data_IF_293471828353
#
_entry.id   IF_293471828353
#
_cell.length_a   1.000
_cell.length_b   1.000
_cell.length_c   1.000
_cell.angle_alpha   90.00
_cell.angle_beta   90.00
_cell.angle_gamma   90.00
#
_symmetry.space_group_name_H-M   'P 1'
#
loop_
_entity.id
_entity.type
_entity.pdbx_description
1 polymer ?
#
# COMPACT_ATOMS: atom_id res chain seq x y z
N UNK A 1 0.34 6.48 -38.02
CA UNK A 1 -0.16 6.61 -37.01
C UNK A 1 0.09 5.46 -35.85
N UNK A 2 0.21 6.11 -35.05
CA UNK A 2 1.20 5.46 -33.70
C UNK A 2 0.07 4.38 -33.13
N UNK A 3 0.92 3.14 -33.01
CA UNK A 3 0.22 1.63 -32.65
C UNK A 3 0.47 1.91 -31.13
N UNK A 4 -1.21 1.62 -30.05
CA UNK A 4 -0.42 1.42 -29.04
C UNK A 4 -0.49 0.17 -28.90
N UNK A 5 1.06 -0.28 -27.85
CA UNK A 5 1.17 -1.93 -27.75
C UNK A 5 0.61 -1.67 -26.33
N UNK A 6 -0.07 -2.57 -25.75
CA UNK A 6 0.25 -2.79 -24.01
C UNK A 6 0.31 -4.19 -23.87
N UNK A 7 1.56 -4.60 -23.05
CA UNK A 7 1.78 -5.71 -22.48
C UNK A 7 1.12 -6.06 -21.20
N UNK A 8 0.14 -6.55 -21.51
CA UNK A 8 -0.99 -7.45 -20.75
C UNK A 8 -0.53 -8.07 -19.52
N UNK A 9 0.14 -9.02 -19.67
CA UNK A 9 1.00 -9.81 -19.02
C UNK A 9 1.86 -9.14 -17.88
N UNK A 10 2.82 -7.96 -18.51
CA UNK A 10 3.25 -7.16 -17.80
C UNK A 10 2.76 -6.05 -17.09
N UNK A 11 1.64 -5.82 -17.47
CA UNK A 11 0.67 -5.12 -16.28
C UNK A 11 0.13 -5.91 -15.39
N UNK A 12 -0.37 -6.64 -15.92
CA UNK A 12 -1.02 -7.93 -14.54
C UNK A 12 0.78 -8.01 -13.55
N UNK A 13 1.09 -8.60 -14.41
CA UNK A 13 2.47 -9.07 -13.41
C UNK A 13 2.79 -7.79 -12.53
N UNK A 14 2.93 -6.64 -12.65
CA UNK A 14 3.38 -5.32 -12.20
C UNK A 14 2.22 -5.29 -11.22
N UNK A 15 0.91 -5.20 -11.43
CA UNK A 15 0.28 -5.20 -10.08
C UNK A 15 -0.18 -5.83 -9.24
N UNK A 16 -0.01 -7.36 -9.80
CA UNK A 16 0.65 -7.98 -8.51
C UNK A 16 1.37 -7.97 -7.51
N UNK A 17 2.31 -7.35 -8.50
CA UNK A 17 3.62 -6.82 -7.85
C UNK A 17 3.05 -5.80 -6.64
N UNK A 18 2.78 -4.95 -6.92
CA UNK A 18 1.92 -3.75 -6.07
C UNK A 18 1.50 -4.44 -5.18
N UNK A 19 0.14 -5.63 -5.18
CA UNK A 19 -0.53 -6.25 -4.27
C UNK A 19 0.46 -6.73 -2.91
N UNK A 20 1.65 -7.89 -3.65
CA UNK A 20 2.46 -8.10 -2.90
C UNK A 20 3.66 -7.09 -2.09
N UNK A 21 3.55 -5.87 -2.57
CA UNK A 21 4.00 -4.53 -1.75
C UNK A 21 2.90 -4.00 -0.44
N UNK A 22 2.06 -4.46 -0.82
CA UNK A 22 0.67 -3.43 -0.38
C UNK A 22 0.58 -4.25 1.29
N UNK A 23 0.54 -5.71 0.95
CA UNK A 23 0.58 -6.70 1.77
C UNK A 23 1.99 -6.44 2.79
N UNK A 24 3.08 -6.50 1.85
CA UNK A 24 4.34 -6.28 3.19
C UNK A 24 4.35 -5.07 3.99
N UNK A 25 3.81 -4.00 3.59
CA UNK A 25 3.69 -2.61 3.95
C UNK A 25 2.44 -2.90 5.02
N UNK A 26 1.46 -3.24 4.76
CA UNK A 26 0.69 -3.88 6.47
C UNK A 26 1.47 -4.69 6.78
N UNK A 27 1.82 -5.32 7.08
CA UNK A 27 2.60 -6.87 8.08
C UNK A 27 3.88 -5.55 8.43
N UNK A 28 4.58 -4.63 7.73
CA UNK A 28 5.98 -3.86 8.56
C UNK A 28 4.71 -2.86 9.91
N UNK A 29 3.53 -2.40 9.14
CA UNK A 29 2.88 -1.40 10.01
C UNK A 29 2.41 -1.89 11.21
N UNK A 30 2.20 -3.42 11.49
CA UNK A 30 1.23 -4.41 12.42
C UNK A 30 2.51 -4.33 13.14
N UNK A 31 3.71 -4.57 12.48
CA UNK A 31 4.96 -5.30 13.70
C UNK A 31 5.33 -3.46 14.32
N UNK A 32 5.47 -2.47 13.47
CA UNK A 32 5.29 -1.47 14.46
C UNK A 32 4.35 -0.88 15.30
N UNK A 33 3.42 -1.07 14.96
CA UNK A 33 2.22 -0.89 16.15
C UNK A 33 2.78 -1.57 17.11
N UNK A 34 3.13 -3.22 17.33
CA UNK A 34 3.44 -3.87 18.23
C UNK A 34 4.63 -3.25 19.11
N UNK A 35 5.62 -3.15 18.27
CA UNK A 35 7.28 -2.99 18.56
C UNK A 35 6.65 -1.26 19.87
N UNK A 36 5.86 -0.64 19.21
CA UNK A 36 6.03 0.53 19.77
C UNK A 36 4.99 0.07 21.77
N UNK A 37 4.00 -0.28 21.12
CA UNK A 37 3.25 -1.06 22.49
C UNK A 37 4.25 -1.33 23.29
N UNK A 38 4.88 -2.28 22.83
CA UNK A 38 5.87 -3.11 24.18
C UNK A 38 6.69 -1.97 24.55
N UNK A 39 6.86 -0.96 23.81
CA UNK A 39 8.46 0.35 24.03
C UNK A 39 7.13 1.13 25.20
N UNK A 40 5.93 1.30 24.81
CA UNK A 40 4.99 1.98 25.72
C UNK A 40 4.79 1.27 27.01
N UNK A 41 4.87 -0.21 27.23
CA UNK A 41 4.41 -0.48 28.26
C UNK A 41 5.96 -0.31 29.28
N UNK A 42 7.12 -0.30 28.83
CA UNK A 42 8.65 -0.20 29.46
C UNK A 42 8.83 1.22 29.79
N UNK A 43 7.98 2.25 29.22
CA UNK A 43 8.81 3.82 29.42
C UNK A 43 7.07 4.32 29.86
N UNK A 44 7.48 5.63 30.99
CA UNK A 44 6.35 6.22 31.52
C UNK A 44 6.96 7.75 31.37
N UNK A 45 5.91 8.62 31.11
CA UNK A 45 6.81 10.24 31.37
C UNK A 45 5.83 11.21 30.19
N UNK A 46 6.63 12.18 29.96
CA UNK A 46 6.12 13.12 28.88
C UNK A 46 6.69 12.36 27.24
N UNK A 47 7.86 12.30 27.69
CA UNK A 47 8.97 11.55 26.19
C UNK A 47 7.77 10.49 25.69
N UNK A 48 7.55 9.48 26.37
CA UNK A 48 6.74 8.62 25.88
C UNK A 48 5.30 8.85 25.51
N UNK A 49 4.75 9.42 25.73
CA UNK A 49 3.42 10.55 25.07
C UNK A 49 3.71 10.81 23.67
N UNK A 50 4.77 11.53 23.52
CA UNK A 50 5.00 12.41 22.61
C UNK A 50 5.87 11.39 21.29
N UNK A 51 6.38 10.24 21.62
CA UNK A 51 6.59 9.07 21.32
C UNK A 51 5.55 8.45 20.62
N UNK A 52 4.09 8.28 21.47
CA UNK A 52 3.41 7.27 20.83
C UNK A 52 2.47 8.19 19.99
N UNK A 53 1.80 9.61 20.69
CA UNK A 53 1.43 10.45 19.05
C UNK A 53 2.64 10.72 17.85
N UNK A 54 3.73 10.50 17.89
CA UNK A 54 4.41 10.33 16.51
C UNK A 54 4.15 9.26 15.89
N UNK A 55 4.20 7.71 16.42
CA UNK A 55 3.98 6.84 15.93
C UNK A 55 2.42 6.70 15.88
N UNK A 56 1.29 7.26 16.15
CA UNK A 56 0.31 6.94 15.92
C UNK A 56 0.03 7.91 14.32
N UNK A 57 0.59 9.26 14.53
CA UNK A 57 0.75 9.84 13.29
C UNK A 57 1.28 9.24 12.52
N UNK A 58 2.33 8.52 12.06
CA UNK A 58 2.95 7.93 11.29
C UNK A 58 2.05 6.80 10.71
N UNK A 59 1.67 5.87 11.98
CA UNK A 59 0.41 5.02 11.31
C UNK A 59 -0.79 5.23 10.53
N UNK A 60 -0.91 6.64 10.45
CA UNK A 60 -2.00 6.75 10.05
C UNK A 60 -1.67 7.93 8.75
N UNK A 61 -0.77 7.59 8.71
CA UNK A 61 0.33 8.36 7.29
C UNK A 61 0.60 6.80 6.20
N UNK A 62 0.88 5.87 6.96
CA UNK A 62 0.82 4.59 6.36
C UNK A 62 -0.49 4.00 5.97
N UNK A 63 -1.13 4.22 6.40
CA UNK A 63 -2.71 4.10 5.89
C UNK A 63 -3.39 4.61 5.16
N UNK A 64 -2.60 5.89 5.34
CA UNK A 64 -3.41 6.85 3.79
C UNK A 64 -2.87 5.59 2.50
N UNK A 65 -1.42 5.80 2.80
CA UNK A 65 -0.27 5.56 1.57
C UNK A 65 -0.96 3.84 0.80
N UNK A 66 -1.27 3.05 1.76
CA UNK A 66 -2.23 1.73 1.93
C UNK A 66 -3.61 2.11 0.73
N UNK A 67 -3.75 2.95 1.26
CA UNK A 67 -5.11 3.37 0.52
C UNK A 67 -5.01 3.99 -0.69
N UNK A 68 -4.52 4.83 -0.79
CA UNK A 68 -3.49 5.18 -2.31
C UNK A 68 -3.28 3.77 -3.35
N UNK A 69 -2.36 3.30 -2.54
CA UNK A 69 -1.59 1.82 -3.30
C UNK A 69 -3.10 0.75 -3.87
N UNK A 70 -4.11 0.84 -2.43
CA UNK A 70 -5.36 0.01 -3.39
C UNK A 70 -5.81 0.85 -4.46
N UNK A 71 -5.89 1.78 -4.65
CA UNK A 71 -6.90 2.85 -5.05
C UNK A 71 -6.17 2.30 -7.01
N UNK A 72 -4.78 2.81 -7.08
CA UNK A 72 -3.42 2.51 -7.98
C UNK A 72 -4.04 1.09 -8.71
N UNK A 73 -3.49 -0.03 -7.59
CA UNK A 73 -4.21 -1.22 -8.09
C UNK A 73 -5.88 -1.38 -8.32
N UNK A 74 -6.68 -0.84 -7.74
CA UNK A 74 -7.83 -0.68 -8.82
C UNK A 74 -7.97 -0.08 -10.37
N UNK A 75 -6.99 0.98 -10.13
CA UNK A 75 -7.84 1.80 -11.34
C UNK A 75 -6.93 1.08 -13.02
N UNK A 76 -5.28 0.05 -12.19
CA UNK A 76 -4.73 0.00 -13.27
C UNK A 76 -5.36 -1.93 -13.65
N UNK A 77 -6.04 -2.31 -13.04
CA UNK A 77 -7.31 -3.50 -12.75
C UNK A 77 -8.22 -3.10 -14.07
N UNK A 78 -8.66 -1.96 -13.90
CA UNK A 78 -10.05 -1.16 -14.58
C UNK A 78 -9.20 -1.07 -16.28
N UNK A 79 -7.90 -0.71 -16.06
CA UNK A 79 -7.35 -0.43 -17.45
C UNK A 79 -7.12 -1.42 -18.06
N UNK A 80 -6.52 -2.53 -17.22
CA UNK A 80 -6.35 -3.82 -18.19
C UNK A 80 -7.32 -4.48 -18.39
N UNK A 81 -8.64 -4.68 -18.07
CA UNK A 81 -9.93 -4.77 -18.55
C UNK A 81 -10.55 -4.31 -19.55
N UNK A 82 -10.38 -3.00 -19.73
CA UNK A 82 -10.74 -2.17 -20.57
C UNK A 82 -10.41 -2.31 -22.20
N UNK A 83 -8.52 -2.87 -22.09
CA UNK A 83 -7.87 -3.34 -23.17
C UNK A 83 -7.72 -4.41 -23.31
N UNK A 84 -8.29 -5.19 -22.36
CA UNK A 84 -8.60 -6.64 -23.03
C UNK A 84 -9.92 -7.04 -23.67
N UNK A 85 -10.96 -6.16 -22.97
CA UNK A 85 -11.86 -6.02 -23.97
C UNK A 85 -12.17 -5.57 -24.87
N UNK A 86 -11.25 -4.79 -25.35
CA UNK A 86 -11.20 -3.47 -27.09
C UNK A 86 -10.49 -4.54 -27.61
N UNK A 87 -9.34 -5.38 -27.35
CA UNK A 87 -8.55 -6.33 -27.73
C UNK A 87 -9.86 -7.23 -28.32
N UNK A 88 -10.61 -8.25 -27.79
CA UNK A 88 -11.87 -9.16 -28.11
C UNK A 88 -12.54 -8.94 -29.14
N UNK A 89 -13.18 -7.20 -29.60
CA UNK A 89 -13.63 -6.62 -30.27
C UNK A 89 -13.14 -6.81 -31.99
#
# INVERSE_FOLDING_TARGET
MAEIMVNFQGLSSKKDELQAKLSQLSSKKSVLQQTAGSLRSMWEGDAQAAFTNAVNTDVEKITEFENAIRDYINRLGEIIEAYNKAEQQ
#
